data_IF_173351315682
#
_entry.id   IF_173351315682
#
_cell.length_a   1.000
_cell.length_b   1.000
_cell.length_c   1.000
_cell.angle_alpha   90.00
_cell.angle_beta   90.00
_cell.angle_gamma   90.00
#
_symmetry.space_group_name_H-M   'P 1'
#
loop_
_entity.id
_entity.type
_entity.pdbx_description
1 polymer ?
#
# COMPACT_ATOMS: atom_id res chain seq x y z
N UNK A 1 4.91 -14.80 12.19
CA UNK A 1 3.90 -15.65 12.86
C UNK A 1 4.93 -15.94 13.71
N UNK A 2 6.37 -16.64 14.02
CA UNK A 2 6.95 -16.79 15.15
C UNK A 2 7.34 -16.41 16.36
N UNK A 3 7.48 -14.70 15.85
CA UNK A 3 8.22 -13.63 16.82
C UNK A 3 6.97 -12.56 17.32
N UNK A 4 6.11 -12.63 16.80
CA UNK A 4 4.81 -11.94 16.65
C UNK A 4 5.44 -10.35 16.51
N UNK A 5 4.53 -9.62 17.17
CA UNK A 5 5.24 -7.75 17.11
C UNK A 5 6.00 -7.35 17.46
N UNK A 6 7.19 -6.99 16.95
CA UNK A 6 8.19 -6.92 16.99
C UNK A 6 8.61 -5.28 17.21
N UNK A 7 9.68 -4.55 17.99
CA UNK A 7 9.66 -3.01 18.13
C UNK A 7 9.83 -2.31 16.88
N UNK A 8 10.70 -3.02 15.63
CA UNK A 8 10.55 -2.37 15.05
C UNK A 8 9.54 -2.25 14.18
N UNK A 9 8.42 -3.32 13.97
CA UNK A 9 7.19 -3.36 13.65
C UNK A 9 6.07 -2.12 14.17
N UNK A 10 6.51 -2.11 15.48
CA UNK A 10 6.10 -0.64 16.07
C UNK A 10 6.29 0.72 15.55
N UNK A 11 7.81 0.73 15.20
CA UNK A 11 7.96 1.91 14.72
C UNK A 11 7.76 2.35 13.20
N UNK A 12 7.78 1.39 12.37
CA UNK A 12 6.93 1.53 11.34
C UNK A 12 5.54 1.94 11.42
N UNK A 13 4.44 0.80 12.09
CA UNK A 13 3.54 1.23 12.55
C UNK A 13 2.95 2.96 12.60
N UNK A 14 3.70 3.39 13.67
CA UNK A 14 3.92 4.68 14.16
C UNK A 14 4.07 5.52 12.73
N UNK A 15 4.85 5.35 11.61
CA UNK A 15 5.26 6.17 10.84
C UNK A 15 3.92 6.15 9.94
N UNK A 16 3.05 5.07 9.44
CA UNK A 16 2.05 4.48 8.69
C UNK A 16 1.23 5.48 9.24
N UNK A 17 1.29 5.27 10.80
CA UNK A 17 -0.36 5.89 10.96
C UNK A 17 0.30 7.63 10.98
N UNK A 18 1.30 7.99 11.39
CA UNK A 18 1.45 9.31 10.91
C UNK A 18 1.38 10.14 9.49
N UNK A 19 1.55 9.43 8.81
CA UNK A 19 0.93 9.71 7.24
C UNK A 19 -0.01 9.31 7.20
N UNK A 20 -0.74 8.92 7.70
CA UNK A 20 -2.18 8.09 7.23
C UNK A 20 -2.37 7.19 5.94
N UNK A 21 -1.30 6.46 6.11
CA UNK A 21 -1.02 5.30 4.60
C UNK A 21 -1.89 3.86 5.08
N UNK A 22 -3.18 3.93 4.57
CA UNK A 22 -3.75 2.51 4.56
C UNK A 22 -2.64 0.98 4.09
N UNK A 23 -2.97 0.41 5.12
CA UNK A 23 -2.11 -1.31 5.59
C UNK A 23 -2.55 -2.09 5.48
N UNK A 24 -2.15 -2.87 4.43
CA UNK A 24 -2.84 -4.45 4.97
C UNK A 24 -1.19 -5.18 5.10
N UNK A 25 -1.42 -6.40 5.92
CA UNK A 25 -0.79 -6.83 6.75
C UNK A 25 -0.13 -8.66 6.38
N UNK A 26 0.59 -8.85 6.14
CA UNK A 26 0.82 -10.45 6.09
C UNK A 26 1.75 -11.05 7.29
N UNK A 27 1.49 -11.66 7.71
CA UNK A 27 1.66 -12.32 8.60
C UNK A 27 2.36 -14.03 8.20
N UNK A 28 3.60 -13.68 8.01
CA UNK A 28 4.43 -14.90 7.40
C UNK A 28 5.27 -15.84 8.35
N UNK A 29 5.16 -16.89 7.72
CA UNK A 29 5.97 -17.95 8.34
C UNK A 29 5.32 -18.86 9.45
N UNK A 30 3.90 -19.27 8.66
CA UNK A 30 3.22 -20.10 9.80
C UNK A 30 3.14 -21.03 9.47
N UNK A 31 4.34 -21.63 8.91
CA UNK A 31 4.26 -23.03 8.86
C UNK A 31 5.54 -23.39 9.62
N UNK A 32 6.05 -22.95 10.46
CA UNK A 32 6.97 -22.82 11.60
C UNK A 32 6.30 -22.51 13.02
N UNK A 33 6.81 -23.45 13.62
CA UNK A 33 6.11 -23.71 15.52
C UNK A 33 6.20 -22.21 16.09
N UNK A 34 4.67 -22.02 16.32
CA UNK A 34 4.64 -19.91 17.35
C UNK A 34 2.96 -19.95 17.34
N UNK A 35 2.66 -18.60 17.78
CA UNK A 35 1.11 -18.54 18.17
C UNK A 35 0.31 -18.86 17.16
N UNK A 36 -0.63 -19.37 17.63
CA UNK A 36 -2.08 -19.43 16.77
C UNK A 36 -2.26 -17.80 15.97
N UNK A 37 -3.27 -17.80 15.27
CA UNK A 37 -3.95 -16.76 14.33
C UNK A 37 -4.49 -16.08 14.97
N UNK A 38 -5.20 -16.15 16.24
CA UNK A 38 -5.74 -15.68 17.07
C UNK A 38 -5.23 -14.68 17.80
N UNK A 39 -4.29 -15.75 18.35
CA UNK A 39 -2.91 -14.75 19.58
C UNK A 39 -2.21 -13.87 18.72
N UNK A 40 -2.00 -13.86 17.54
CA UNK A 40 -1.54 -13.07 16.66
C UNK A 40 -2.01 -11.56 16.11
N UNK A 41 -3.62 -12.45 15.96
CA UNK A 41 -4.63 -10.86 15.70
C UNK A 41 -4.45 -10.21 17.22
N UNK A 42 -4.87 -10.56 18.12
CA UNK A 42 -4.40 -10.33 19.54
C UNK A 42 -3.45 -8.97 19.84
N UNK A 43 -2.20 -9.90 19.57
CA UNK A 43 -1.16 -9.14 19.81
C UNK A 43 -1.10 -7.92 18.66
N UNK A 44 -1.37 -7.77 17.22
CA UNK A 44 -1.63 -6.48 16.50
C UNK A 44 -2.67 -6.11 17.08
N UNK A 45 -3.91 -5.91 17.36
CA UNK A 45 -4.57 -5.59 18.02
C UNK A 45 -4.46 -4.44 19.45
N UNK A 46 -3.75 -5.29 20.19
CA UNK A 46 -3.42 -5.30 21.44
C UNK A 46 -2.25 -4.12 21.27
N UNK A 47 -1.36 -4.36 21.12
CA UNK A 47 0.18 -3.09 20.72
C UNK A 47 0.29 -2.52 19.45
N UNK A 48 -0.54 -2.52 18.32
CA UNK A 48 -0.59 -1.55 17.18
C UNK A 48 -1.66 -0.71 17.08
N UNK A 49 -2.85 -0.51 18.02
CA UNK A 49 -4.05 -0.44 18.00
C UNK A 49 -5.54 -1.16 17.24
N UNK A 50 -6.48 -1.05 17.37
CA UNK A 50 -7.76 -2.15 17.04
C UNK A 50 -8.28 -1.71 15.48
N UNK A 51 -8.46 -2.77 14.64
CA UNK A 51 -9.12 -2.91 13.34
C UNK A 51 -8.40 -3.71 12.75
N UNK A 52 -7.07 -4.74 13.10
CA UNK A 52 -6.84 -6.33 12.29
C UNK A 52 -7.66 -6.75 12.27
N UNK A 53 -7.82 -7.65 11.09
CA UNK A 53 -8.90 -8.67 10.77
C UNK A 53 -8.29 -9.45 9.90
N UNK A 54 -8.66 -10.94 10.23
CA UNK A 54 -8.13 -11.72 9.14
C UNK A 54 -9.44 -11.86 8.01
N UNK A 55 -8.20 -11.26 6.59
CA UNK A 55 -9.36 -11.56 5.47
C UNK A 55 -9.14 -13.11 4.57
N UNK A 56 -8.41 -13.89 5.61
CA UNK A 56 -8.43 -15.22 4.91
C UNK A 56 -9.74 -16.22 5.07
N UNK A 57 -9.87 -15.11 6.68
CA UNK A 57 -11.73 -16.79 6.65
C UNK A 57 -13.17 -16.11 5.18
N UNK A 58 -13.91 -16.79 5.98
CA UNK A 58 -15.00 -16.91 4.95
C UNK A 58 -16.04 -15.67 5.31
N UNK A 59 -17.12 -14.75 4.53
CA UNK A 59 -17.33 -13.43 3.97
C UNK A 59 -17.95 -13.56 5.61
N UNK A 60 -19.03 -14.37 6.30
CA UNK A 60 -19.82 -14.30 7.53
C UNK A 60 -19.13 -13.63 8.18
N UNK A 61 -17.72 -14.50 8.94
CA UNK A 61 -17.03 -14.52 10.10
C UNK A 61 -16.12 -13.18 9.99
N UNK A 62 -15.20 -12.73 8.74
CA UNK A 62 -14.74 -11.65 8.34
C UNK A 62 -15.85 -10.35 8.80
N UNK A 63 -17.16 -10.09 8.26
CA UNK A 63 -17.89 -9.27 8.02
C UNK A 63 -18.35 -8.75 9.04
N UNK A 64 -18.51 -9.75 10.34
CA UNK A 64 -18.87 -9.91 12.14
C UNK A 64 -17.67 -9.17 12.43
N UNK A 65 -16.09 -9.58 12.20
CA UNK A 65 -14.93 -8.96 12.73
C UNK A 65 -14.76 -7.18 12.20
N UNK A 66 -15.73 -7.48 11.28
CA UNK A 66 -15.55 -5.75 10.50
C UNK A 66 -16.69 -4.61 11.12
N UNK A 67 -17.65 -5.64 11.48
CA UNK A 67 -18.55 -4.66 12.15
C UNK A 67 -18.06 -3.99 13.58
N UNK A 68 -17.74 -4.39 13.98
CA UNK A 68 -16.72 -4.37 15.31
C UNK A 68 -15.70 -2.91 15.22
N UNK A 69 -15.58 -3.06 14.30
CA UNK A 69 -14.36 -2.02 13.19
C UNK A 69 -14.63 -0.81 13.58
N UNK A 70 -15.19 -0.22 12.75
CA UNK A 70 -16.37 1.03 12.45
C UNK A 70 -18.12 0.77 12.69
N UNK A 71 -18.35 1.87 12.97
CA UNK A 71 -19.39 2.45 13.34
C UNK A 71 -20.75 2.28 12.05
N UNK A 72 -19.94 2.91 10.83
CA UNK A 72 -20.44 2.33 9.90
C UNK A 72 -20.70 1.24 9.15
N UNK A 73 -19.72 0.31 9.26
CA UNK A 73 -19.90 -0.76 8.88
C UNK A 73 -21.16 -1.71 10.20
N UNK A 74 -20.83 -1.61 11.05
CA UNK A 74 -22.21 -1.72 11.98
C UNK A 74 -23.46 -1.62 11.72
N UNK A 75 -23.53 -0.42 11.22
CA UNK A 75 -25.24 -0.16 10.88
C UNK A 75 -25.22 -0.52 9.65
N UNK A 76 -24.34 -0.65 8.50
CA UNK A 76 -24.33 -1.57 7.40
C UNK A 76 -25.01 -2.95 7.53
N UNK A 77 -24.47 -3.41 8.51
CA UNK A 77 -24.38 -5.13 8.64
C UNK A 77 -25.70 -5.29 9.69
N UNK A 78 -26.27 -4.32 10.23
CA UNK A 78 -27.30 -4.26 11.15
C UNK A 78 -28.74 -3.90 10.18
N UNK A 79 -28.53 -2.88 8.83
CA UNK A 79 -29.58 -2.67 7.92
C UNK A 79 -29.78 -3.43 6.82
N UNK A 80 -28.52 -4.31 6.36
CA UNK A 80 -28.30 -5.10 5.15
C UNK A 80 -28.29 -6.34 5.32
N UNK A 81 -28.04 -6.57 6.44
CA UNK A 81 -27.09 -8.25 6.84
C UNK A 81 -25.69 -8.14 6.27
N UNK A 82 -24.84 -7.74 5.19
CA UNK A 82 -24.09 -8.01 4.46
C UNK A 82 -23.26 -6.89 3.99
N UNK A 83 -21.76 -6.52 4.49
CA UNK A 83 -20.82 -5.76 3.67
C UNK A 83 -20.63 -6.14 2.30
N UNK A 84 -20.68 -4.95 1.20
CA UNK A 84 -19.92 -4.89 0.13
C UNK A 84 -18.25 -4.26 0.46
N UNK A 85 -17.60 -4.44 -0.90
CA UNK A 85 -16.33 -4.19 -1.31
C UNK A 85 -16.25 -2.42 -0.91
N UNK A 86 -17.62 -1.98 -1.33
CA UNK A 86 -17.75 -0.27 -1.45
C UNK A 86 -18.01 0.32 -0.01
N UNK A 87 -18.47 -1.22 0.96
CA UNK A 87 -18.31 -0.39 2.32
C UNK A 87 -16.98 -0.41 3.50
N UNK A 88 -16.38 -1.33 2.95
CA UNK A 88 -15.11 -1.61 3.30
C UNK A 88 -13.89 -0.69 3.22
N UNK A 89 -13.67 -0.58 1.73
CA UNK A 89 -13.00 0.33 1.09
C UNK A 89 -12.67 1.47 2.08
N UNK A 90 -13.81 2.45 1.94
CA UNK A 90 -13.48 3.60 2.94
C UNK A 90 -12.85 3.23 4.80
N UNK A 91 -13.42 2.23 4.89
CA UNK A 91 -12.89 1.88 6.13
C UNK A 91 -11.39 1.68 6.38
N UNK A 92 -10.94 0.96 5.11
CA UNK A 92 -9.48 0.80 5.10
C UNK A 92 -8.94 1.92 5.30
N UNK A 93 -9.26 2.74 3.66
CA UNK A 93 -8.22 4.31 3.60
C UNK A 93 -8.74 5.33 4.32
N UNK A 94 -9.59 5.21 5.82
CA UNK A 94 -9.74 5.80 6.62
C UNK A 94 -8.67 4.81 7.98
N UNK A 95 -8.07 4.03 7.76
CA UNK A 95 -7.17 3.15 8.70
C UNK A 95 -8.21 2.75 9.94
N UNK A 96 -9.67 2.60 9.86
CA UNK A 96 -10.36 1.56 10.65
C UNK A 96 -10.62 -0.06 10.80
N UNK A 97 -10.27 -0.15 9.35
CA UNK A 97 -9.52 -1.50 8.99
C UNK A 97 -8.37 -1.76 8.50
N UNK A 98 -7.41 -3.00 8.93
CA UNK A 98 -6.26 -3.44 8.93
C UNK A 98 -6.72 -4.51 8.20
N UNK A 99 -6.56 -4.86 6.78
CA UNK A 99 -6.31 -6.73 6.60
C UNK A 99 -5.85 -7.25 6.59
N UNK A 100 -5.45 -8.33 7.17
CA UNK A 100 -4.52 -9.23 7.51
C UNK A 100 -4.84 -10.72 6.55
N UNK A 101 -3.64 -11.04 6.53
CA UNK A 101 -3.20 -12.88 5.62
C UNK A 101 -2.30 -13.35 6.35
N UNK A 102 -2.79 -14.31 6.70
CA UNK A 102 -1.47 -15.56 7.67
C UNK A 102 -1.26 -16.57 6.36
N UNK A 103 0.26 -16.89 6.10
CA UNK A 103 0.80 -17.59 5.18
C UNK A 103 2.40 -17.57 5.38
N UNK A 104 2.79 -19.01 4.36
CA UNK A 104 4.15 -19.38 4.52
C UNK A 104 4.42 -18.62 3.35
N UNK A 105 5.34 -17.43 2.79
CA UNK A 105 5.56 -17.00 1.62
C UNK A 105 6.98 -17.74 1.10
N UNK A 106 8.16 -18.34 1.22
CA UNK A 106 8.55 -19.17 0.79
C UNK A 106 7.94 -20.47 0.28
N UNK A 107 6.65 -20.89 1.13
CA UNK A 107 5.97 -21.83 0.09
C UNK A 107 4.97 -21.38 -0.85
N UNK A 108 4.88 -20.46 -1.20
CA UNK A 108 3.74 -19.55 -1.51
C UNK A 108 2.53 -19.06 -0.80
N UNK A 109 2.00 -19.80 0.44
CA UNK A 109 1.01 -20.15 0.98
C UNK A 109 0.24 -19.19 1.55
N UNK A 110 -0.84 -18.76 0.97
CA UNK A 110 -1.43 -17.20 1.24
C UNK A 110 -1.05 -15.84 0.94
N UNK A 111 -0.28 -16.29 -0.67
CA UNK A 111 0.54 -15.39 -1.45
C UNK A 111 -0.80 -14.56 -2.52
N UNK A 112 -1.39 -15.53 -2.90
CA UNK A 112 -2.26 -15.58 -3.83
C UNK A 112 -3.30 -14.66 -3.50
N UNK A 113 -3.85 -15.54 -2.25
CA UNK A 113 -5.06 -14.33 -1.49
C UNK A 113 -4.61 -12.94 -0.88
N UNK A 114 -3.51 -12.90 -0.24
CA UNK A 114 -2.86 -11.61 -0.20
C UNK A 114 -3.00 -10.71 -1.78
N UNK A 115 -2.24 -11.26 -2.57
CA UNK A 115 -2.68 -9.95 -4.00
C UNK A 115 -4.01 -9.96 -4.72
N UNK A 116 -4.55 -11.13 -4.53
CA UNK A 116 -6.21 -10.77 -4.70
C UNK A 116 -6.65 -9.70 -3.59
N UNK A 117 -6.45 -9.90 -2.35
CA UNK A 117 -6.77 -8.90 -1.74
C UNK A 117 -6.29 -7.58 -2.20
N UNK A 118 -5.50 -7.38 -2.29
CA UNK A 118 -4.87 -5.97 -2.14
C UNK A 118 -5.13 -5.39 -3.90
N UNK A 119 -5.02 -6.45 -5.00
CA UNK A 119 -6.41 -5.73 -6.40
C UNK A 119 -7.58 -5.56 -5.41
N UNK A 120 -8.44 -6.11 -4.98
CA UNK A 120 -9.56 -5.87 -4.58
C UNK A 120 -10.08 -4.60 -3.84
N UNK A 121 -8.56 -4.48 -2.76
CA UNK A 121 -9.23 -3.64 -1.81
C UNK A 121 -8.51 -2.23 -1.96
N UNK A 122 -7.56 -1.73 -3.31
CA UNK A 122 -6.87 -0.91 -3.27
C UNK A 122 -7.54 0.07 -4.75
N UNK A 123 -7.37 1.20 -4.43
CA UNK A 123 -7.59 2.04 -5.61
C UNK A 123 -6.53 2.90 -6.12
N UNK A 124 -6.27 2.85 -7.60
CA UNK A 124 -5.47 3.92 -8.08
C UNK A 124 -5.73 5.21 -7.37
N UNK A 125 -4.57 6.00 -6.98
CA UNK A 125 -4.80 7.74 -6.62
C UNK A 125 -5.38 8.47 -8.01
N UNK A 126 -6.75 9.37 -7.78
CA UNK A 126 -7.06 10.00 -9.51
C UNK A 126 -5.90 10.87 -9.72
N UNK A 127 -5.65 10.16 -11.01
CA UNK A 127 -4.62 10.87 -11.89
C UNK A 127 -5.61 12.83 -12.03
N UNK A 128 -4.18 13.83 -11.91
CA UNK A 128 -4.83 14.64 -11.93
C UNK A 128 -4.50 14.80 -13.60
N UNK A 129 -5.33 16.00 -14.15
CA UNK A 129 -5.12 16.30 -15.91
C UNK A 129 -3.93 16.92 -16.36
N UNK A 130 -3.31 18.08 -15.46
CA UNK A 130 -2.58 18.37 -15.32
C UNK A 130 -0.94 17.69 -14.96
N UNK A 131 0.05 18.24 -15.84
CA UNK A 131 1.25 17.43 -15.70
C UNK A 131 1.60 17.44 -13.99
N UNK A 132 2.18 16.65 -13.66
CA UNK A 132 2.37 16.40 -12.04
C UNK A 132 3.42 15.35 -11.83
N UNK A 133 4.31 15.68 -10.90
CA UNK A 133 5.64 14.37 -10.87
C UNK A 133 5.85 14.80 -9.37
N UNK A 134 6.17 13.22 -8.48
CA UNK A 134 6.90 13.58 -7.43
C UNK A 134 8.24 13.15 -7.86
N UNK A 135 8.99 14.09 -7.22
CA UNK A 135 10.80 12.85 -7.29
C UNK A 135 10.98 12.20 -5.83
N UNK A 136 11.68 10.87 -5.97
CA UNK A 136 11.76 10.51 -4.50
C UNK A 136 12.94 9.70 -4.71
N UNK A 137 13.83 10.05 -5.78
CA UNK A 137 15.52 9.75 -5.78
C UNK A 137 16.22 10.27 -6.53
N UNK A 138 17.17 10.53 -6.34
CA UNK A 138 18.45 10.80 -7.16
C UNK A 138 19.55 10.29 -7.18
N UNK A 139 20.04 9.41 -8.33
CA UNK A 139 21.26 8.49 -8.77
C UNK A 139 22.07 8.53 -9.52
N UNK A 140 23.02 7.86 -9.67
CA UNK A 140 23.72 7.80 -10.98
C UNK A 140 23.67 6.19 -12.09
N UNK A 141 23.93 6.17 -12.92
CA UNK A 141 23.79 4.82 -13.77
C UNK A 141 25.20 4.62 -13.68
N UNK A 142 25.79 3.59 -14.12
CA UNK A 142 27.05 3.01 -14.58
C UNK A 142 27.63 3.66 -15.17
N UNK A 143 27.53 4.49 -16.27
CA UNK A 143 28.09 5.93 -16.71
C UNK A 143 28.26 6.43 -16.54
N UNK A 144 27.90 7.13 -14.69
CA UNK A 144 27.92 8.23 -14.02
C UNK A 144 27.10 9.34 -14.42
N UNK A 145 25.95 8.95 -15.40
CA UNK A 145 24.69 9.68 -16.02
C UNK A 145 24.32 9.84 -14.42
N UNK A 146 23.57 11.18 -14.60
CA UNK A 146 22.65 11.72 -13.04
C UNK A 146 21.24 10.72 -13.89
N UNK A 147 20.62 9.99 -12.58
CA UNK A 147 18.99 9.84 -12.52
C UNK A 147 18.11 10.17 -11.68
N UNK A 148 17.35 11.09 -12.44
CA UNK A 148 16.29 11.15 -11.91
C UNK A 148 14.94 10.18 -11.37
N UNK A 149 14.66 9.70 -10.57
CA UNK A 149 13.75 8.83 -10.10
C UNK A 149 12.20 9.26 -10.12
N UNK A 150 11.28 9.43 -10.36
CA UNK A 150 10.34 9.96 -10.27
C UNK A 150 9.33 8.85 -10.26
N UNK A 151 7.82 9.29 -10.20
CA UNK A 151 6.49 8.92 -10.28
C UNK A 151 5.25 10.19 -10.60
N UNK A 152 5.17 10.11 -12.02
CA UNK A 152 4.07 11.08 -12.56
C UNK A 152 2.49 10.70 -11.62
N UNK A 153 2.26 11.63 -11.38
CA UNK A 153 0.85 11.99 -10.72
C UNK A 153 -0.32 12.33 -11.53
N UNK A 154 0.06 12.98 -12.73
CA UNK A 154 -0.93 13.62 -13.47
C UNK A 154 -0.21 13.90 -14.36
N UNK A 155 -1.22 14.19 -16.23
CA UNK A 155 -0.50 13.90 -17.13
C UNK A 155 0.10 12.98 -17.86
N UNK A 156 0.73 13.72 -18.97
CA UNK A 156 2.21 12.71 -19.20
C UNK A 156 3.23 13.08 -19.47
N UNK A 157 4.65 12.82 -19.55
CA UNK A 157 5.80 12.89 -20.03
C UNK A 157 6.60 12.81 -20.72
N UNK A 158 6.83 13.64 -21.67
CA UNK A 158 7.81 13.52 -22.80
C UNK A 158 8.70 13.20 -22.85
N UNK A 159 9.79 12.96 -23.68
CA UNK A 159 11.12 12.62 -24.16
C UNK A 159 11.02 14.27 -24.58
N UNK A 160 12.35 14.83 -24.62
CA UNK A 160 12.96 16.11 -24.68
C UNK A 160 11.50 17.28 -23.98
N UNK A 161 10.72 16.98 -23.45
CA UNK A 161 9.76 17.89 -22.29
C UNK A 161 10.70 18.93 -21.53
N UNK A 162 10.63 20.14 -21.71
CA UNK A 162 11.39 21.15 -20.73
C UNK A 162 10.17 21.04 -19.14
N UNK A 163 11.23 20.63 -18.63
CA UNK A 163 10.50 20.95 -16.66
C UNK A 163 10.70 22.03 -16.97
N UNK A 164 9.86 23.03 -15.77
CA UNK A 164 10.37 23.91 -14.90
C UNK A 164 9.47 23.94 -13.99
N UNK A 165 10.56 24.56 -12.76
CA UNK A 165 9.72 24.50 -11.28
C UNK A 165 10.61 25.70 -10.65
N UNK A 166 10.16 25.43 -9.25
CA UNK A 166 10.94 26.81 -8.36
C UNK A 166 11.19 26.18 -6.80
N UNK A 167 12.65 26.67 -6.31
CA UNK A 167 13.24 25.98 -4.78
C UNK A 167 13.84 27.11 -4.41
N UNK A 168 13.61 27.33 -3.65
CA UNK A 168 13.84 27.99 -2.47
C UNK A 168 13.68 29.78 -3.34
N UNK A 169 12.32 30.06 -4.04
CA UNK A 169 12.27 31.04 -4.85
C UNK A 169 12.85 31.46 -6.33
N UNK A 170 14.17 30.19 -6.24
CA UNK A 170 14.74 30.49 -7.21
C UNK A 170 14.15 29.39 -8.50
N UNK A 171 13.46 29.62 -9.45
CA UNK A 171 13.30 29.22 -10.92
C UNK A 171 14.75 27.98 -11.69
N UNK A 172 14.01 27.24 -11.67
CA UNK A 172 14.90 26.04 -12.55
C UNK A 172 14.09 25.84 -14.08
N UNK A 173 14.98 25.05 -15.16
CA UNK A 173 14.39 24.72 -15.77
C UNK A 173 15.47 23.65 -16.15
N UNK A 174 14.65 22.04 -16.88
CA UNK A 174 15.43 20.82 -17.07
C UNK A 174 14.60 20.55 -18.05
N UNK A 175 15.42 19.95 -19.25
CA UNK A 175 15.11 18.87 -20.23
C UNK A 175 14.99 17.24 -19.97
N UNK A 176 14.28 16.87 -19.78
CA UNK A 176 13.82 15.32 -19.95
C UNK A 176 14.56 14.54 -21.38
N UNK A 177 15.66 14.18 -21.31
CA UNK A 177 16.53 13.75 -22.55
C UNK A 177 16.25 12.68 -22.81
N UNK A 178 16.21 11.24 -21.64
CA UNK A 178 15.85 10.31 -21.35
C UNK A 178 14.75 9.86 -20.87
N UNK A 179 13.97 8.88 -20.87
CA UNK A 179 12.70 8.09 -20.10
C UNK A 179 13.03 6.50 -20.18
N UNK A 180 13.29 6.37 -18.76
CA UNK A 180 13.53 4.78 -18.31
C UNK A 180 12.28 4.64 -17.51
N UNK A 181 11.54 3.25 -17.76
CA UNK A 181 10.36 2.44 -17.21
C UNK A 181 11.35 1.58 -16.29
N UNK A 182 11.52 1.47 -15.54
CA UNK A 182 11.89 0.30 -14.67
C UNK A 182 11.27 -0.22 -14.02
N UNK A 183 11.29 -1.56 -14.28
CA UNK A 183 10.63 -2.88 -13.08
C UNK A 183 11.63 -4.01 -13.33
N UNK A 184 11.78 -3.73 -11.68
CA UNK A 184 12.92 -4.41 -11.00
C UNK A 184 14.46 -4.09 -11.40
N UNK A 185 15.03 -4.78 -11.64
CA UNK A 185 16.40 -3.76 -12.10
C UNK A 185 16.53 -3.40 -13.43
N UNK A 186 15.71 -4.06 -14.56
CA UNK A 186 15.47 -3.67 -15.76
C UNK A 186 14.93 -2.62 -15.94
N UNK A 187 15.07 -1.89 -17.35
CA UNK A 187 14.30 -0.51 -17.91
C UNK A 187 14.11 -1.11 -19.21
N UNK A 188 12.99 -0.28 -19.96
CA UNK A 188 12.58 0.31 -21.14
C UNK A 188 12.72 1.23 -21.83
N UNK A 189 12.64 1.54 -22.44
CA UNK A 189 13.05 3.18 -22.91
C UNK A 189 11.60 3.62 -23.23
N UNK A 190 11.10 4.82 -22.93
CA UNK A 190 9.65 5.27 -23.34
C UNK A 190 9.97 6.80 -23.68
N UNK A 191 9.16 6.93 -24.65
CA UNK A 191 8.64 7.72 -25.78
C UNK A 191 7.98 8.95 -24.51
N UNK A 192 7.25 8.20 -23.77
CA UNK A 192 6.10 9.24 -22.93
C UNK A 192 5.95 8.19 -22.04
N UNK A 193 5.72 8.89 -20.53
CA UNK A 193 5.26 8.46 -19.56
C UNK A 193 3.99 8.94 -18.61
N UNK A 194 2.64 8.43 -18.64
CA UNK A 194 1.33 8.83 -17.52
C UNK A 194 1.97 8.52 -16.21
N UNK A 195 0.78 8.32 -14.97
CA UNK A 195 0.31 8.37 -13.94
C UNK A 195 0.18 6.57 -13.57
#
# INVERSE_FOLDING_TARGET
GTDGVQSHTETLWRLLRRYHIPTFVFINKMDLPGPGKEKLLEQLNHRLGEGFVDFGVDEDTRNEALAVCDERLMETVLDKGELTDADILPAIARRHVFPCWFGAALRLEGVDELLAGLDRFTRPAPALEAFGARVFKISQDEQGARLTWLRVTGGELKVKAQLTGEVDGEPWAEKANQLRLYSGARYTLAERIGP
#
